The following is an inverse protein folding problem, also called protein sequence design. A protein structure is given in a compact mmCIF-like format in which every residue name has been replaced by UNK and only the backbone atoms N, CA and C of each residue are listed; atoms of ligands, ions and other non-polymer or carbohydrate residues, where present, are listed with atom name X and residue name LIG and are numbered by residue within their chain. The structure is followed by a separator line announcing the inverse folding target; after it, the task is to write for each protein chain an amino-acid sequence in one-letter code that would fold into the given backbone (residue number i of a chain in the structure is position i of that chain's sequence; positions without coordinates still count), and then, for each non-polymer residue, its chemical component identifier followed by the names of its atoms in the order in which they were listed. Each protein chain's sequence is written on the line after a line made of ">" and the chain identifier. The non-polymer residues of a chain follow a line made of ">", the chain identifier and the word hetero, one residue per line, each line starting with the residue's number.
data_IF_126656957712
#
_entry.id   IF_126656957712
#
_cell.length_a   1.000
_cell.length_b   1.000
_cell.length_c   1.000
_cell.angle_alpha   90.00
_cell.angle_beta   90.00
_cell.angle_gamma   90.00
#
_symmetry.space_group_name_H-M   'P 1'
#
loop_
_entity.id
_entity.type
_entity.pdbx_description
1 polymer ?
#
# COMPACT_ATOMS: atom_id res chain seq x y z
N UNK A 1 -7.61 26.73 5.55
CA UNK A 1 -7.81 25.46 4.18
C UNK A 1 -7.55 24.79 4.70
N UNK A 2 -8.36 24.16 4.63
CA UNK A 2 -7.97 22.32 5.10
C UNK A 2 -7.22 22.06 4.04
N UNK A 3 -6.19 21.12 4.33
CA UNK A 3 -4.69 20.46 3.37
C UNK A 3 -5.35 19.73 2.97
N UNK A 4 -4.99 19.70 1.57
CA UNK A 4 -5.87 18.02 0.68
C UNK A 4 -4.90 17.41 1.01
N UNK A 5 -5.68 16.43 1.49
CA UNK A 5 -5.00 15.04 1.77
C UNK A 5 -4.48 14.49 0.26
N UNK A 6 -2.95 14.45 0.40
CA UNK A 6 -2.60 13.27 -0.84
C UNK A 6 -2.43 12.18 -0.16
N UNK A 7 -3.31 11.70 -0.75
CA UNK A 7 -3.69 9.82 -0.27
C UNK A 7 -2.01 9.43 -0.99
N UNK A 8 -1.83 9.52 -2.43
CA UNK A 8 -0.89 9.03 -3.00
C UNK A 8 0.37 9.28 -2.46
N UNK A 9 0.86 10.76 -2.13
CA UNK A 9 1.83 10.67 -1.25
C UNK A 9 2.05 9.81 0.25
N UNK A 10 0.88 9.84 1.09
CA UNK A 10 1.04 9.41 2.22
C UNK A 10 1.41 7.42 1.69
N UNK A 11 0.69 7.50 0.98
CA UNK A 11 0.98 5.70 0.30
C UNK A 11 2.32 5.98 -0.31
N UNK A 12 2.88 6.41 -0.84
CA UNK A 12 4.16 6.48 -1.46
C UNK A 12 5.00 6.94 0.03
N UNK A 13 4.67 7.39 0.85
CA UNK A 13 5.69 7.35 2.31
C UNK A 13 5.77 6.01 2.96
N UNK A 14 4.83 5.41 2.51
CA UNK A 14 4.30 4.00 3.46
C UNK A 14 5.07 3.09 3.16
N UNK A 15 5.19 2.91 1.46
CA UNK A 15 6.37 1.79 0.87
C UNK A 15 7.35 2.59 1.05
N UNK A 16 7.92 3.29 1.45
CA UNK A 16 9.55 3.83 1.46
C UNK A 16 9.81 3.77 2.95
N UNK A 17 8.94 3.58 4.32
CA UNK A 17 9.20 3.37 5.59
C UNK A 17 9.14 2.08 5.95
N UNK A 18 8.25 1.23 4.96
CA UNK A 18 7.95 -0.33 5.13
C UNK A 18 9.09 -1.33 4.20
N UNK A 19 10.34 -0.57 3.23
CA UNK A 19 10.98 -0.93 2.57
C UNK A 19 10.12 -2.10 1.65
N UNK A 20 8.96 -1.60 1.21
CA UNK A 20 8.09 -2.54 0.33
C UNK A 20 8.01 -1.89 -1.32
N UNK A 21 8.95 -2.89 -2.16
CA UNK A 21 8.66 -2.97 -3.39
C UNK A 21 7.55 -2.88 -4.40
N UNK A 22 6.90 -2.30 -4.87
CA UNK A 22 5.40 -1.80 -5.71
C UNK A 22 6.47 -2.48 -6.95
N UNK A 23 5.75 -3.07 -7.58
CA UNK A 23 5.82 -3.44 -8.88
C UNK A 23 4.93 -2.46 -9.78
N UNK A 24 3.96 -1.94 -9.20
CA UNK A 24 3.01 -0.48 -9.33
C UNK A 24 2.17 0.27 -9.18
N UNK A 25 1.93 1.11 -8.97
CA UNK A 25 1.63 2.54 -8.06
C UNK A 25 0.35 3.19 -9.42
N UNK A 26 -0.73 3.47 -9.33
CA UNK A 26 -1.38 3.49 -9.47
C UNK A 26 -3.23 4.43 -8.82
N UNK A 27 -2.95 6.08 -9.58
CA UNK A 27 -4.22 6.32 -8.37
C UNK A 27 -4.08 7.80 -8.45
N UNK A 28 -4.83 8.20 -7.90
CA UNK A 28 -5.02 9.76 -7.84
C UNK A 28 -5.12 10.21 -5.76
N UNK A 29 -5.60 11.28 -5.90
CA UNK A 29 -5.84 12.12 -4.27
C UNK A 29 -6.29 10.91 -3.22
N UNK A 30 -7.38 10.29 -3.83
CA UNK A 30 -8.44 9.72 -3.27
C UNK A 30 -8.46 7.81 -2.89
N UNK A 31 -7.60 7.55 -4.44
CA UNK A 31 -7.45 6.04 -3.94
C UNK A 31 -6.16 5.61 -5.09
N UNK A 32 -5.81 4.70 -4.48
CA UNK A 32 -4.74 4.32 -5.11
C UNK A 32 -4.64 2.58 -4.73
N UNK A 33 -4.24 2.07 -5.92
CA UNK A 33 -3.54 0.70 -6.04
C UNK A 33 -2.15 0.46 -6.54
N UNK A 34 -1.73 -0.78 -5.82
CA UNK A 34 -0.04 -1.55 -5.41
C UNK A 34 -0.88 -2.68 -6.11
N UNK A 35 0.43 -2.88 -6.85
CA UNK A 35 0.51 -4.18 -6.98
C UNK A 35 1.82 -4.57 -6.17
N UNK A 36 2.38 -5.64 -5.54
CA UNK A 36 3.33 -6.09 -5.11
C UNK A 36 3.40 -7.66 -5.64
N UNK A 37 4.80 -7.95 -5.94
CA UNK A 37 5.55 -9.21 -5.59
C UNK A 37 6.04 -9.81 -4.22
N UNK A 38 5.18 -11.12 -4.06
CA UNK A 38 5.75 -11.65 -2.85
C UNK A 38 6.62 -12.65 -3.06
N UNK A 39 8.07 -12.39 -2.65
CA UNK A 39 8.92 -13.23 -2.71
C UNK A 39 9.39 -14.15 -1.31
N UNK A 40 8.53 -14.66 -0.25
CA UNK A 40 9.12 -15.14 0.60
C UNK A 40 8.88 -14.49 1.93
N UNK A 41 9.57 -14.80 3.02
CA UNK A 41 9.56 -14.63 4.37
C UNK A 41 9.76 -12.87 4.81
N UNK A 42 10.89 -12.35 3.60
CA UNK A 42 11.33 -10.71 3.79
C UNK A 42 10.41 -9.83 3.70
N UNK A 43 9.11 -10.01 2.25
CA UNK A 43 8.21 -9.44 2.17
C UNK A 43 7.34 -9.45 3.08
N UNK A 44 6.87 -10.09 3.62
CA UNK A 44 6.02 -10.35 4.51
C UNK A 44 6.19 -9.75 5.69
N UNK A 45 7.35 -9.27 6.10
CA UNK A 45 7.88 -8.51 7.23
C UNK A 45 7.65 -6.71 6.26
N UNK A 46 7.67 -6.17 5.83
CA UNK A 46 7.52 -5.24 4.98
C UNK A 46 6.01 -5.10 4.56
N UNK A 47 5.16 -5.83 4.26
CA UNK A 47 3.74 -6.11 4.20
C UNK A 47 3.23 -5.62 5.33
N UNK A 48 3.35 -6.22 6.80
CA UNK A 48 3.07 -6.07 8.13
C UNK A 48 3.77 -4.46 8.36
N UNK A 49 4.81 -4.28 7.92
CA UNK A 49 5.16 -2.54 8.41
C UNK A 49 4.39 -1.36 7.63
N UNK A 50 3.99 -2.06 6.47
CA UNK A 50 3.21 -0.85 5.76
C UNK A 50 1.59 -0.97 5.93
N UNK A 51 0.89 -2.55 6.33
CA UNK A 51 -0.13 -2.31 6.81
C UNK A 51 -0.35 -2.05 8.10
N UNK A 52 0.64 -1.86 9.06
CA UNK A 52 0.70 -1.21 10.42
C UNK A 52 0.55 0.58 10.10
N UNK A 53 1.44 0.83 8.93
CA UNK A 53 1.46 2.42 8.79
C UNK A 53 -0.02 2.60 8.17
N UNK A 54 -0.66 1.93 7.58
CA UNK A 54 -2.29 2.53 7.10
C UNK A 54 -2.70 2.52 8.22
N UNK A 55 -3.22 1.52 8.86
CA UNK A 55 -3.88 1.63 10.52
C UNK A 55 -3.79 2.66 10.92
N UNK A 56 -2.88 2.71 11.22
CA UNK A 56 -1.98 4.38 12.22
C UNK A 56 -2.49 5.37 11.53
N UNK A 57 -2.37 5.88 10.12
CA UNK A 57 -3.20 6.48 9.28
C UNK A 57 -4.25 6.64 9.56
N UNK A 58 -5.19 6.07 9.83
CA UNK A 58 -6.69 5.74 9.57
C UNK A 58 -7.07 5.08 8.01
N UNK A 59 -6.63 4.84 7.51
CA UNK A 59 -6.51 4.75 5.58
C UNK A 59 -7.41 3.24 5.91
N UNK A 60 -8.57 3.48 4.44
CA UNK A 60 -8.96 1.99 4.29
C UNK A 60 -8.26 1.73 3.23
N UNK A 61 -8.10 0.03 3.54
CA UNK A 61 -7.61 -0.88 2.56
C UNK A 61 -8.26 -1.81 2.18
N UNK A 62 -8.38 -2.09 0.37
CA UNK A 62 -8.73 -3.61 0.42
C UNK A 62 -7.61 -4.58 -0.06
N UNK A 63 -6.91 -5.95 0.07
CA UNK A 63 -6.50 -6.30 -0.99
C UNK A 63 -6.47 -7.99 -1.34
N UNK A 64 -5.96 -8.18 -1.80
CA UNK A 64 -6.24 -9.73 -2.70
C UNK A 64 -4.93 -10.65 -2.94
N UNK A 65 -4.89 -11.49 -2.62
CA UNK A 65 -3.27 -12.18 -3.27
C UNK A 65 -3.68 -13.67 -3.95
N UNK A 66 -3.10 -13.63 -4.84
CA UNK A 66 -2.65 -14.95 -6.28
C UNK A 66 -1.66 -15.72 -5.93
N UNK A 67 -1.80 -16.82 -5.21
CA UNK A 67 -0.66 -17.78 -5.41
C UNK A 67 0.04 -18.39 -6.12
N UNK A 68 -0.95 -18.76 -7.29
CA UNK A 68 -0.19 -18.59 -8.64
C UNK A 68 0.47 -17.80 -9.31
N UNK A 69 0.45 -16.70 -8.77
CA UNK A 69 1.44 -15.49 -9.76
C UNK A 69 2.36 -14.88 -8.79
N UNK A 70 2.05 -15.16 -7.41
CA UNK A 70 2.71 -14.40 -6.15
C UNK A 70 2.64 -12.97 -5.87
N UNK A 71 1.07 -12.95 -6.59
CA UNK A 71 1.13 -11.20 -6.81
C UNK A 71 0.13 -10.93 -5.65
N UNK A 72 0.31 -9.92 -4.32
CA UNK A 72 -0.72 -9.03 -3.89
C UNK A 72 -0.68 -7.89 -4.56
N UNK A 73 -2.38 -8.05 -4.68
CA UNK A 73 -3.08 -6.17 -5.22
C UNK A 73 -3.36 -5.25 -3.72
N UNK A 74 -3.05 -4.22 -3.67
CA UNK A 74 -3.62 -3.67 -2.58
C UNK A 74 -4.22 -1.63 -2.99
N UNK A 75 -5.32 -1.98 -2.84
CA UNK A 75 -6.57 -0.89 -2.72
C UNK A 75 -6.80 -0.29 -1.81
N UNK A 76 -6.11 1.28 -1.66
CA UNK A 76 -6.25 2.28 -0.35
C UNK A 76 -7.07 2.96 -0.81
N UNK A 77 -8.29 3.83 0.00
CA UNK A 77 -8.82 5.12 0.23
C UNK A 77 -8.87 5.46 0.75
N UNK A 78 -8.76 6.89 0.40
CA UNK A 78 -8.97 8.70 1.56
C UNK A 78 -10.52 8.83 1.74
N UNK A 79 -11.02 8.88 3.06
CA UNK A 79 -12.45 9.49 3.29
C UNK A 79 -12.07 11.01 2.45
#
# INVERSE_FOLDING_TARGET
>A
MAAAFNLRNKVSEALQLSRLIAQNTLGNDFFVMIRIRVDGESTMVSLKKFKNFLEKERLRYVSSFSARKGVMNISVYSY
#
